data_IF_697900088085
#
_entry.id   IF_697900088085
#
_cell.length_a   1.000
_cell.length_b   1.000
_cell.length_c   1.000
_cell.angle_alpha   90.00
_cell.angle_beta   90.00
_cell.angle_gamma   90.00
#
_symmetry.space_group_name_H-M   'P 1'
#
loop_
_entity.id
_entity.type
_entity.pdbx_description
1 polymer ?
#
# COMPACT_ATOMS: atom_id res chain seq x y z
N UNK A 1 -0.69 -20.05 21.91
CA UNK A 1 0.19 -19.83 21.50
C UNK A 1 -0.28 -19.60 19.47
N UNK A 2 -0.09 -19.09 18.63
CA UNK A 2 -0.66 -19.00 18.09
C UNK A 2 -0.08 -19.81 16.40
N UNK A 3 0.82 -19.97 16.78
CA UNK A 3 1.79 -21.07 15.91
C UNK A 3 1.06 -22.83 15.66
N UNK A 4 0.76 -23.37 16.76
CA UNK A 4 0.11 -24.11 17.05
C UNK A 4 -1.20 -24.70 15.98
N UNK A 5 -2.20 -23.88 16.00
CA UNK A 5 -3.48 -23.80 15.12
C UNK A 5 -2.79 -23.61 13.66
N UNK A 6 -1.57 -22.53 13.28
CA UNK A 6 -1.55 -22.07 12.01
C UNK A 6 -0.80 -24.09 11.80
N UNK A 7 -0.12 -24.79 12.14
CA UNK A 7 0.67 -26.22 11.84
C UNK A 7 -0.67 -26.99 11.04
N UNK A 8 -1.02 -27.46 12.32
CA UNK A 8 -2.32 -28.48 12.10
C UNK A 8 -3.13 -27.87 10.69
N UNK A 9 -3.64 -26.55 10.22
CA UNK A 9 -4.43 -26.24 9.60
C UNK A 9 -3.26 -26.59 8.10
N UNK A 10 -2.15 -26.20 8.21
CA UNK A 10 -1.54 -26.87 6.83
C UNK A 10 -1.68 -27.97 6.55
N UNK A 11 -1.34 -29.11 8.01
CA UNK A 11 -1.35 -30.25 7.68
C UNK A 11 -2.77 -31.10 7.16
N UNK A 12 -3.70 -30.60 7.83
CA UNK A 12 -4.88 -30.82 7.21
C UNK A 12 -5.53 -30.54 6.14
N UNK A 13 -4.87 -29.38 5.15
CA UNK A 13 -5.07 -28.94 3.96
C UNK A 13 -4.25 -30.04 3.05
N UNK A 14 -3.12 -30.68 3.43
CA UNK A 14 -2.21 -31.47 2.97
C UNK A 14 -3.13 -32.91 2.66
N UNK A 15 -4.08 -33.07 3.70
CA UNK A 15 -4.58 -34.45 4.05
C UNK A 15 -5.78 -34.10 3.20
N UNK A 16 -6.62 -33.13 2.61
CA UNK A 16 -7.55 -32.67 2.26
C UNK A 16 -7.34 -32.94 0.60
N UNK A 17 -5.99 -32.34 0.19
CA UNK A 17 -5.94 -32.75 -1.10
C UNK A 17 -5.04 -34.36 -1.40
N UNK A 18 -4.74 -34.70 -0.58
CA UNK A 18 -4.37 -36.29 -1.08
C UNK A 18 -5.62 -37.03 -1.36
N UNK A 19 -6.56 -36.72 -0.39
CA UNK A 19 -7.83 -37.47 -0.14
C UNK A 19 -8.95 -37.28 -1.45
N UNK A 20 -8.27 -36.12 -2.29
CA UNK A 20 -9.37 -35.06 -3.46
C UNK A 20 -10.43 -34.53 -2.67
N UNK A 21 -10.31 -34.66 -1.81
CA UNK A 21 -12.04 -33.39 -0.91
C UNK A 21 -11.55 -31.66 -1.32
N UNK A 22 -11.95 -31.97 -2.59
CA UNK A 22 -11.76 -30.28 -3.40
C UNK A 22 -12.51 -29.16 -2.29
N UNK A 23 -13.43 -29.25 -2.13
CA UNK A 23 -14.09 -28.12 -1.61
C UNK A 23 -13.56 -28.08 -0.07
N UNK A 24 -13.33 -28.82 0.69
CA UNK A 24 -12.77 -28.53 1.77
C UNK A 24 -11.71 -28.14 2.27
N UNK A 25 -10.17 -28.56 0.89
CA UNK A 25 -9.64 -28.02 0.39
C UNK A 25 -9.81 -26.67 0.12
N UNK A 26 -10.55 -26.21 -0.59
CA UNK A 26 -10.43 -24.86 -1.04
C UNK A 26 -11.29 -23.99 -0.08
N UNK A 27 -11.87 -24.54 1.21
CA UNK A 27 -12.64 -23.56 2.20
C UNK A 27 -11.45 -23.54 2.87
N UNK A 28 -10.51 -24.40 3.59
CA UNK A 28 -9.27 -23.97 4.35
C UNK A 28 -8.12 -23.25 3.79
N UNK A 29 -8.04 -23.65 2.51
CA UNK A 29 -6.72 -22.58 1.97
C UNK A 29 -7.19 -21.25 1.82
N UNK A 30 -8.70 -20.98 1.72
CA UNK A 30 -8.94 -19.40 1.35
C UNK A 30 -8.84 -18.87 3.18
N UNK A 31 -9.44 -19.61 3.60
CA UNK A 31 -9.15 -19.24 5.55
C UNK A 31 -7.37 -18.68 6.01
N UNK A 32 -6.69 -19.80 5.02
CA UNK A 32 -5.27 -20.01 5.26
C UNK A 32 -4.71 -18.12 4.55
N UNK A 33 -5.41 -18.17 3.23
CA UNK A 33 -4.69 -17.04 2.39
C UNK A 33 -5.42 -15.85 2.68
N UNK A 34 -6.81 -15.43 3.23
CA UNK A 34 -7.34 -14.60 4.45
C UNK A 34 -6.81 -14.56 5.33
N UNK A 35 -5.73 -15.01 6.07
CA UNK A 35 -5.33 -15.19 7.10
C UNK A 35 -4.06 -14.78 7.07
N UNK A 36 -3.35 -13.90 5.84
CA UNK A 36 -1.79 -14.36 5.34
C UNK A 36 -0.72 -14.91 4.57
N UNK A 37 -1.16 -16.15 4.65
CA UNK A 37 -0.02 -17.38 3.91
C UNK A 37 -0.73 -17.15 2.10
N UNK A 38 0.16 -16.35 1.63
CA UNK A 38 0.22 -16.17 0.23
C UNK A 38 0.01 -17.07 -0.61
N UNK A 39 0.99 -17.78 0.19
CA UNK A 39 1.12 -19.82 -0.24
C UNK A 39 -0.09 -19.88 -1.45
N UNK A 40 -1.05 -19.76 -0.86
CA UNK A 40 -2.09 -20.65 -1.39
C UNK A 40 -2.74 -19.78 -2.31
N UNK A 41 -2.31 -19.40 -2.92
CA UNK A 41 -3.02 -18.62 -3.98
C UNK A 41 -3.28 -19.20 -5.15
N UNK A 42 -2.07 -19.61 -5.52
CA UNK A 42 -1.77 -20.31 -6.77
C UNK A 42 -2.66 -21.56 -6.90
N UNK A 43 -2.72 -22.47 -5.70
CA UNK A 43 -3.47 -23.53 -5.65
C UNK A 43 -4.90 -23.47 -5.60
N UNK A 44 -5.28 -22.45 -5.00
CA UNK A 44 -6.46 -22.32 -4.99
C UNK A 44 -7.14 -21.61 -6.15
N UNK A 45 -6.68 -21.01 -7.30
CA UNK A 45 -6.42 -20.65 -8.69
C UNK A 45 -6.86 -21.85 -9.18
N UNK A 46 -6.16 -22.37 -9.10
CA UNK A 46 -6.42 -24.18 -9.96
C UNK A 46 -6.86 -24.88 -9.22
N UNK A 47 -7.51 -25.10 -7.81
CA UNK A 47 -8.53 -25.51 -7.73
C UNK A 47 -9.98 -25.10 -8.46
N UNK A 48 -9.93 -23.40 -8.08
CA UNK A 48 -11.27 -23.07 -8.42
C UNK A 48 -11.98 -23.14 -10.07
N UNK A 49 -10.78 -23.65 -10.80
CA UNK A 49 -10.91 -24.06 -12.13
C UNK A 49 -11.75 -22.92 -12.96
N UNK A 50 -12.18 -21.59 -12.90
CA UNK A 50 -12.78 -20.76 -13.05
C UNK A 50 -11.43 -19.80 -14.20
N UNK A 51 -12.01 -19.01 -14.28
CA UNK A 51 -10.99 -17.93 -15.34
C UNK A 51 -10.15 -17.16 -14.02
N UNK A 52 -8.88 -17.42 -14.59
CA UNK A 52 -7.69 -16.47 -13.84
C UNK A 52 -8.34 -15.52 -13.33
N UNK A 53 -8.82 -14.24 -14.17
CA UNK A 53 -9.23 -12.70 -13.83
C UNK A 53 -10.10 -12.99 -13.13
N UNK A 54 -11.30 -13.59 -12.91
CA UNK A 54 -13.12 -13.81 -12.22
C UNK A 54 -12.06 -14.05 -10.93
N UNK A 55 -11.15 -15.06 -10.88
CA UNK A 55 -10.39 -15.96 -9.49
C UNK A 55 -9.89 -14.48 -8.89
N UNK A 56 -9.42 -13.98 -9.29
CA UNK A 56 -8.14 -12.51 -9.00
C UNK A 56 -9.15 -11.40 -8.18
N UNK A 57 -10.25 -11.04 -9.09
CA UNK A 57 -11.15 -10.47 -8.73
C UNK A 57 -11.71 -10.82 -7.34
N UNK A 58 -12.31 -11.95 -7.94
CA UNK A 58 -12.88 -12.20 -6.10
C UNK A 58 -12.03 -12.14 -4.79
N UNK A 59 -10.82 -12.76 -5.06
CA UNK A 59 -9.71 -12.70 -3.78
C UNK A 59 -9.36 -11.58 -3.77
N UNK A 60 -9.14 -10.45 -4.55
CA UNK A 60 -9.30 -9.07 -3.97
C UNK A 60 -10.05 -8.59 -3.47
N UNK A 61 -11.44 -8.33 -3.99
CA UNK A 61 -12.63 -8.07 -2.82
C UNK A 61 -12.71 -8.57 -1.13
N UNK A 62 -12.78 -10.06 -1.40
CA UNK A 62 -12.40 -10.67 -0.34
C UNK A 62 -11.04 -10.41 0.93
N UNK A 63 -10.05 -10.35 0.41
CA UNK A 63 -9.31 -9.28 1.22
C UNK A 63 -9.46 -7.88 1.78
N UNK A 64 -10.04 -7.61 1.21
CA UNK A 64 -10.18 -5.92 1.27
C UNK A 64 -11.60 -6.19 2.18
N UNK A 65 -12.32 -7.00 2.13
CA UNK A 65 -13.60 -6.91 3.16
C UNK A 65 -12.94 -7.53 4.15
N UNK A 66 -12.08 -8.80 4.11
CA UNK A 66 -11.45 -9.60 5.74
C UNK A 66 -10.74 -8.16 6.53
N UNK A 67 -9.89 -6.87 6.16
CA UNK A 67 -9.81 -5.56 6.35
C UNK A 67 -8.67 -5.86 7.54
N UNK A 68 -8.26 -7.11 7.58
CA UNK A 68 -6.87 -7.30 8.89
C UNK A 68 -5.55 -6.72 8.28
N UNK A 69 -4.65 -6.99 9.27
CA UNK A 69 -3.46 -6.25 8.28
C UNK A 69 -2.55 -7.70 7.69
N UNK A 70 -3.05 -8.59 8.38
CA UNK A 70 -2.09 -9.90 7.71
C UNK A 70 -3.00 -10.18 5.90
N UNK A 71 -4.15 -9.89 5.98
CA UNK A 71 -5.03 -9.65 4.74
C UNK A 71 -4.37 -8.88 3.90
N UNK A 72 -4.25 -7.45 4.29
CA UNK A 72 -3.86 -6.50 3.85
C UNK A 72 -2.14 -6.57 3.08
N UNK A 73 -1.67 -7.14 3.50
CA UNK A 73 -0.03 -7.65 3.00
C UNK A 73 -0.40 -9.07 2.14
N UNK A 74 -1.34 -9.84 1.97
CA UNK A 74 -1.68 -10.71 0.91
C UNK A 74 -2.06 -9.53 -0.50
N UNK A 75 -3.36 -8.43 0.50
CA UNK A 75 -3.77 -8.02 -1.20
C UNK A 75 -2.57 -7.17 -1.74
N UNK A 76 -1.51 -6.30 -0.85
CA UNK A 76 -0.58 -5.85 -1.28
C UNK A 76 0.39 -6.06 -2.35
N UNK A 77 0.61 -7.68 -1.99
CA UNK A 77 1.48 -8.52 -2.89
C UNK A 77 1.14 -8.53 -3.89
N UNK A 78 -0.58 -9.03 -4.34
CA UNK A 78 -1.28 -9.73 -5.28
C UNK A 78 -1.40 -8.43 -6.68
N UNK A 79 -1.84 -7.28 -5.70
CA UNK A 79 -1.55 -6.34 -6.75
C UNK A 79 -0.45 -5.87 -7.42
N UNK A 80 0.88 -5.82 -6.47
CA UNK A 80 2.22 -5.42 -6.81
C UNK A 80 2.34 -6.35 -8.14
N UNK A 81 2.14 -7.83 -7.80
CA UNK A 81 2.65 -8.59 -8.86
C UNK A 81 1.83 -8.59 -10.08
N UNK A 82 0.35 -8.45 -10.07
CA UNK A 82 -0.04 -8.32 -11.05
C UNK A 82 -0.08 -7.06 -11.72
N UNK A 83 0.73 -6.13 -11.07
CA UNK A 83 0.63 -4.84 -11.95
C UNK A 83 -1.08 -4.04 -12.27
N UNK A 84 -1.17 -4.31 -11.19
CA UNK A 84 -2.42 -3.94 -10.96
C UNK A 84 -3.19 -2.45 -10.19
N UNK A 85 -3.11 -1.53 -10.84
CA UNK A 85 -2.47 0.09 -10.78
C UNK A 85 -3.69 0.90 -10.53
N UNK A 86 -5.05 0.51 -11.12
CA UNK A 86 -6.12 0.64 -10.89
C UNK A 86 -6.69 0.20 -9.46
N UNK A 87 -6.30 -0.66 -8.81
CA UNK A 87 -6.35 -1.50 -7.25
C UNK A 87 -5.42 -0.84 -6.10
N UNK A 88 -4.30 -0.37 -6.78
CA UNK A 88 -3.26 0.14 -6.04
C UNK A 88 -3.42 1.73 -6.09
N UNK A 89 -3.94 2.49 -7.14
CA UNK A 89 -4.28 3.79 -7.07
C UNK A 89 -5.66 4.26 -5.54
N UNK A 90 -6.68 2.78 -4.96
CA UNK A 90 -7.67 3.10 -4.34
C UNK A 90 -6.96 2.35 -3.49
N UNK A 91 -6.22 1.94 -2.98
CA UNK A 91 -5.49 1.52 -1.84
C UNK A 91 -4.72 3.24 -1.19
N UNK A 92 -3.80 3.51 -2.15
CA UNK A 92 -3.27 5.25 -1.82
C UNK A 92 -4.43 5.50 -1.49
N UNK A 93 -5.65 6.04 -2.02
CA UNK A 93 -6.46 7.10 -1.85
C UNK A 93 -7.07 7.16 -0.50
N UNK A 94 -6.84 5.83 0.04
CA UNK A 94 -7.48 5.48 1.55
C UNK A 94 -6.79 5.69 2.79
N UNK A 95 -5.19 5.14 2.17
CA UNK A 95 -3.74 5.43 3.04
C UNK A 95 -2.33 6.62 2.09
N UNK A 96 -2.62 7.30 2.22
CA UNK A 96 -2.49 8.49 1.67
C UNK A 96 -0.72 8.63 2.73
N UNK A 97 -0.44 7.75 3.46
CA UNK A 97 0.87 7.66 4.32
C UNK A 97 2.01 6.68 2.99
N UNK A 98 1.01 5.67 2.10
CA UNK A 98 1.81 5.20 1.24
C UNK A 98 2.06 5.64 0.17
N UNK A 99 1.76 7.00 0.01
CA UNK A 99 1.80 7.32 -1.44
C UNK A 99 3.61 7.60 -1.65
N UNK A 100 4.37 7.75 -0.87
CA UNK A 100 5.93 7.82 -0.71
C UNK A 100 6.44 6.66 -1.27
N UNK A 101 5.54 5.28 -1.18
CA UNK A 101 6.14 3.91 -1.27
C UNK A 101 5.58 3.60 -3.20
N UNK A 102 4.31 3.81 -3.16
CA UNK A 102 4.01 3.86 -4.64
C UNK A 102 3.86 4.60 -5.63
N UNK A 103 4.28 6.23 -5.12
CA UNK A 103 3.89 7.10 -6.73
C UNK A 103 4.95 6.57 -7.54
N UNK A 104 6.00 6.09 -7.57
CA UNK A 104 7.06 6.28 -8.87
C UNK A 104 5.71 4.93 -9.70
N UNK A 105 5.75 4.43 -9.15
CA UNK A 105 4.67 3.10 -10.26
C UNK A 105 3.07 3.61 -10.58
N UNK A 106 2.69 4.45 -9.76
CA UNK A 106 1.09 4.90 -10.34
C UNK A 106 1.52 6.18 -11.27
N UNK A 107 2.86 7.03 -10.84
CA UNK A 107 2.75 8.10 -12.12
C UNK A 107 3.07 7.77 -13.22
N UNK A 108 3.06 6.63 -13.55
CA UNK A 108 2.97 6.61 -15.65
C UNK A 108 1.94 6.88 -15.88
N UNK A 109 0.66 6.48 -15.19
CA UNK A 109 -1.00 6.66 -15.55
C UNK A 109 -2.15 7.57 -14.84
N UNK A 110 -1.38 7.92 -13.19
CA UNK A 110 -1.95 8.98 -12.65
C UNK A 110 -1.67 9.47 -12.00
N UNK A 111 -0.67 10.18 -12.89
CA UNK A 111 0.34 11.51 -12.21
C UNK A 111 -0.44 12.40 -11.91
N UNK A 112 -1.40 13.38 -12.23
CA UNK A 112 -1.79 14.41 -11.61
C UNK A 112 -2.72 14.17 -10.23
N UNK A 113 -3.22 13.25 -10.44
CA UNK A 113 -3.85 12.47 -9.17
C UNK A 113 -2.68 11.93 -8.15
N UNK A 114 -1.95 11.17 -7.93
CA UNK A 114 -0.88 11.16 -7.79
C UNK A 114 0.14 12.53 -7.06
N UNK A 115 0.32 13.34 -7.78
CA UNK A 115 0.47 14.94 -7.02
C UNK A 115 -0.52 15.47 -6.41
N UNK A 116 -1.28 15.11 -6.66
CA UNK A 116 -2.34 16.06 -5.50
C UNK A 116 -1.98 15.00 -3.92
N UNK A 117 -2.41 13.85 -4.26
CA UNK A 117 -2.21 13.37 -3.05
C UNK A 117 -1.23 13.27 -2.35
N UNK A 118 0.09 13.33 -2.85
CA UNK A 118 1.04 13.44 -2.12
C UNK A 118 1.67 15.15 -1.59
N UNK A 119 0.88 16.58 -2.42
CA UNK A 119 1.16 17.08 -1.61
C UNK A 119 -0.11 17.48 -0.59
N UNK A 120 -1.23 16.80 -0.12
CA UNK A 120 -1.71 16.95 0.91
C UNK A 120 -1.00 15.99 1.63
N UNK A 121 -0.09 15.13 1.85
CA UNK A 121 0.76 14.25 2.77
C UNK A 121 1.54 15.28 2.87
N UNK A 122 2.15 16.33 1.93
CA UNK A 122 3.08 16.81 2.79
C UNK A 122 2.52 18.35 3.49
N UNK A 123 1.32 18.45 3.22
CA UNK A 123 0.72 19.35 4.07
C UNK A 123 0.59 18.87 5.65
N UNK A 124 -0.07 17.88 5.38
CA UNK A 124 -0.89 17.21 6.54
C UNK A 124 0.63 16.92 7.64
N UNK A 125 1.89 16.51 7.12
CA UNK A 125 3.27 15.96 7.80
C UNK A 125 3.75 17.67 8.24
N UNK A 126 3.68 18.74 7.33
CA UNK A 126 4.13 20.29 7.97
C UNK A 126 3.14 20.57 8.80
N UNK A 127 1.79 20.65 9.16
CA UNK A 127 0.45 21.06 10.41
C UNK A 127 1.34 20.24 11.26
N UNK A 128 1.70 18.74 11.45
CA UNK A 128 1.78 17.84 12.70
C UNK A 128 2.92 18.07 13.23
N UNK A 129 3.94 18.75 12.65
CA UNK A 129 5.32 18.87 12.72
C UNK A 129 5.55 19.88 13.36
N UNK A 130 6.13 19.53 14.62
CA UNK A 130 6.01 20.82 16.04
C UNK A 130 8.00 20.88 16.33
N UNK A 131 8.89 20.06 15.59
CA UNK A 131 10.38 19.86 16.13
C UNK A 131 11.10 20.10 14.94
N UNK A 132 12.42 20.29 15.27
CA UNK A 132 13.46 20.12 13.46
C UNK A 132 13.63 19.00 13.21
N UNK A 133 13.31 17.70 14.23
CA UNK A 133 13.23 16.11 13.58
C UNK A 133 12.51 16.15 12.67
N UNK A 134 10.90 16.52 12.88
CA UNK A 134 9.53 16.86 12.04
C UNK A 134 9.70 17.71 10.88
N UNK A 135 10.18 18.64 11.07
CA UNK A 135 10.23 18.98 9.87
C UNK A 135 11.58 18.86 8.59
N UNK A 136 12.47 17.96 8.86
CA UNK A 136 13.49 17.32 8.21
C UNK A 136 12.82 16.22 7.69
N UNK A 137 11.62 15.81 8.49
CA UNK A 137 11.15 14.74 8.09
C UNK A 137 10.68 15.29 6.58
N UNK A 138 9.46 16.40 6.66
CA UNK A 138 8.81 17.26 5.72
C UNK A 138 9.66 17.12 4.86
N UNK A 139 10.49 18.14 4.82
CA UNK A 139 11.62 17.92 3.75
C UNK A 139 12.34 16.98 2.78
N UNK A 140 12.39 15.55 3.88
CA UNK A 140 13.11 14.44 2.59
C UNK A 140 11.58 14.14 2.42
N UNK A 141 10.31 13.92 2.95
CA UNK A 141 9.15 13.86 1.77
C UNK A 141 9.25 14.98 0.81
N UNK A 142 8.83 16.16 0.76
CA UNK A 142 9.40 17.14 -0.34
C UNK A 142 10.46 16.43 -1.36
N UNK A 143 11.72 15.92 -1.04
CA UNK A 143 12.85 15.97 -2.09
C UNK A 143 12.11 14.71 -2.72
N UNK A 144 11.77 13.71 -2.51
CA UNK A 144 11.01 12.61 -2.57
C UNK A 144 9.61 12.50 -4.17
N UNK A 145 9.17 14.22 -3.75
CA UNK A 145 8.01 14.33 -4.37
C UNK A 145 8.80 15.06 -5.84
N UNK A 146 10.00 15.93 -5.17
CA UNK A 146 10.47 16.60 -6.90
C UNK A 146 10.53 15.31 -7.48
N UNK A 147 11.06 14.21 -7.51
CA UNK A 147 11.54 13.03 -8.11
C UNK A 147 10.53 13.12 -9.42
N UNK A 148 9.11 13.12 -8.56
CA UNK A 148 8.32 12.83 -9.67
C UNK A 148 7.48 13.96 -10.27
N UNK A 149 7.48 15.20 -9.47
CA UNK A 149 6.77 16.53 -9.82
C UNK A 149 7.38 17.52 -10.16
N UNK A 150 8.73 17.09 -10.78
CA UNK A 150 9.78 18.12 -10.84
C UNK A 150 10.15 19.19 -10.22
N UNK A 151 11.15 20.10 -10.38
CA UNK A 151 11.60 21.31 -9.61
C UNK A 151 10.34 22.31 -9.40
N UNK A 152 9.74 22.70 -10.85
CA UNK A 152 8.92 23.79 -10.64
C UNK A 152 7.89 23.72 -9.60
N UNK A 153 7.37 22.17 -9.99
CA UNK A 153 6.61 22.02 -8.22
C UNK A 153 7.01 21.82 -7.60
N UNK A 154 8.10 21.34 -6.58
CA UNK A 154 8.73 21.32 -5.85
C UNK A 154 8.74 22.89 -4.72
N UNK A 155 9.18 23.74 -5.81
CA UNK A 155 9.22 25.46 -5.32
C UNK A 155 8.32 26.34 -5.22
N UNK A 156 6.87 25.95 -5.66
CA UNK A 156 5.60 26.08 -5.22
C UNK A 156 5.32 25.45 -4.27
N UNK A 157 5.53 24.57 -4.09
CA UNK A 157 5.33 23.77 -2.50
C UNK A 157 6.46 24.57 -1.23
N UNK A 158 7.32 24.32 -1.44
CA UNK A 158 8.51 25.15 -0.76
C UNK A 158 7.60 26.65 -0.51
N UNK A 159 7.34 27.25 -1.27
CA UNK A 159 6.94 28.61 -1.28
C UNK A 159 5.40 28.80 -0.63
N UNK A 160 4.67 27.87 -0.55
CA UNK A 160 3.81 27.68 -0.48
C UNK A 160 3.56 27.29 1.39
N UNK A 161 5.06 26.54 1.75
CA UNK A 161 4.97 26.37 2.94
C UNK A 161 6.00 27.47 3.77
N UNK A 162 6.42 27.91 3.08
CA UNK A 162 7.26 29.49 3.86
C UNK A 162 6.13 30.52 4.08
N UNK A 163 5.56 30.25 3.50
CA UNK A 163 4.48 31.57 3.31
C UNK A 163 3.68 31.18 4.37
N UNK A 164 2.80 29.63 4.51
CA UNK A 164 2.11 29.43 6.13
C UNK A 164 2.41 29.45 6.88
N UNK A 165 4.30 28.78 7.19
CA UNK A 165 4.86 28.88 8.37
C UNK A 165 5.32 29.64 8.94
N UNK A 166 6.18 31.09 8.14
CA UNK A 166 7.09 32.21 8.29
C UNK A 166 7.10 32.02 10.07
N UNK A 167 5.98 31.71 10.82
CA UNK A 167 6.30 32.36 12.45
C UNK A 167 7.35 31.05 12.73
N UNK A 168 7.48 29.97 12.03
CA UNK A 168 8.42 28.70 12.75
C UNK A 168 10.13 29.14 12.11
N UNK A 169 10.71 29.69 12.59
CA UNK A 169 12.19 29.73 12.18
C UNK A 169 13.24 28.35 11.88
N UNK A 170 12.72 27.47 12.67
CA UNK A 170 13.79 26.09 12.80
C UNK A 170 13.07 25.54 11.92
N UNK A 171 12.00 25.83 10.55
CA UNK A 171 11.38 24.85 9.99
C UNK A 171 11.80 25.78 8.34
N UNK A 172 11.65 27.56 8.17
CA UNK A 172 12.39 28.18 7.38
C UNK A 172 13.05 27.75 7.18
N UNK A 173 14.28 27.67 8.34
CA UNK A 173 15.72 27.48 8.18
C UNK A 173 15.99 25.65 7.36
N UNK A 174 15.19 24.62 7.86
CA UNK A 174 14.91 23.48 6.75
C UNK A 174 14.48 23.50 5.55
N UNK A 175 13.68 24.68 5.11
CA UNK A 175 13.18 24.74 3.86
C UNK A 175 13.87 25.38 2.99
N UNK A 176 14.54 26.25 3.69
CA UNK A 176 15.73 27.01 2.68
C UNK A 176 16.95 26.15 2.14
N UNK A 177 16.97 24.75 2.62
CA UNK A 177 18.24 24.17 1.85
C UNK A 177 17.41 23.18 0.96
N UNK A 178 15.97 23.30 0.55
CA UNK A 178 15.89 22.77 -0.65
C UNK A 178 15.44 23.77 -1.73
N UNK A 179 15.64 24.88 -2.01
CA UNK A 179 15.72 25.66 -2.85
C UNK A 179 17.37 25.83 -3.27
#
# INVERSE_FOLDING_TARGET
>A
MPGRVAKWKRIKYEAYKRLSLKQEQAALGKELLLGGEYAYYEELAVLAGENKEAFYRRIIAELREAGGWRSRDVYLRLILENNDLPELMDYVRTAPSEIETHAERLATDYRDEVLQIYERYIDRQAEQSTDRKGYRAVCGVIKRYKKIAGEARQAEVVSRLKAAYGRRPAFMDELAKLS
#
